data_IF_623755671310
#
_entry.id   IF_623755671310
#
_cell.length_a   1.000
_cell.length_b   1.000
_cell.length_c   1.000
_cell.angle_alpha   90.00
_cell.angle_beta   90.00
_cell.angle_gamma   90.00
#
_symmetry.space_group_name_H-M   'P 1'
#
loop_
_entity.id
_entity.type
_entity.pdbx_description
1 polymer ?
#
# COMPACT_ATOMS: atom_id res chain seq x y z
N UNK A 1 48.95 -3.25 2.64
CA UNK A 1 48.07 -2.91 1.69
C UNK A 1 46.75 -3.27 2.04
N UNK A 2 46.57 -4.87 2.12
CA UNK A 2 45.24 -5.70 2.25
C UNK A 2 44.58 -4.96 3.80
N UNK A 3 45.04 -4.33 4.71
CA UNK A 3 44.28 -3.70 5.97
C UNK A 3 43.70 -2.80 5.30
N UNK A 4 43.88 -1.82 4.18
CA UNK A 4 43.51 -0.41 4.34
C UNK A 4 42.23 -0.52 2.61
N UNK A 5 42.56 -2.07 2.01
CA UNK A 5 41.53 -1.83 1.26
C UNK A 5 39.97 -2.80 1.84
N UNK A 6 40.69 -3.48 2.74
CA UNK A 6 39.36 -3.82 4.01
C UNK A 6 38.98 -2.50 4.13
N UNK A 7 39.49 -1.61 5.03
CA UNK A 7 39.11 -0.90 5.82
C UNK A 7 37.65 0.21 4.54
N UNK A 8 38.61 0.29 3.91
CA UNK A 8 37.75 1.47 2.81
C UNK A 8 36.85 0.79 2.35
N UNK A 9 36.44 -0.67 2.28
CA UNK A 9 35.39 -1.68 1.57
C UNK A 9 34.36 -1.86 2.83
N UNK A 10 34.73 -1.48 3.82
CA UNK A 10 34.31 -1.80 5.08
C UNK A 10 33.11 0.26 5.08
N UNK A 11 34.48 0.80 4.75
CA UNK A 11 33.37 2.33 5.10
C UNK A 11 32.67 2.62 3.56
N UNK A 12 32.77 1.91 2.83
CA UNK A 12 31.88 2.06 1.29
C UNK A 12 30.37 1.59 1.68
N UNK A 13 30.42 0.16 2.68
CA UNK A 13 29.72 -0.17 3.20
C UNK A 13 28.55 0.02 3.93
N UNK A 14 29.12 0.46 4.72
CA UNK A 14 28.92 0.99 6.28
C UNK A 14 27.95 2.80 5.60
N UNK A 15 28.40 3.16 4.99
CA UNK A 15 27.76 4.74 4.39
C UNK A 15 26.65 4.63 4.51
N UNK A 16 26.22 3.84 3.04
CA UNK A 16 24.84 4.13 2.69
C UNK A 16 23.75 2.82 4.34
N UNK A 17 24.41 2.44 4.74
CA UNK A 17 23.69 2.06 6.35
C UNK A 17 23.44 3.08 7.21
N UNK A 18 24.31 3.61 7.24
CA UNK A 18 23.88 4.83 8.66
C UNK A 18 23.24 6.06 7.81
N UNK A 19 23.74 6.17 6.20
CA UNK A 19 22.15 6.96 5.79
C UNK A 19 21.31 6.57 5.74
N UNK A 20 20.61 5.76 5.42
CA UNK A 20 19.49 4.96 5.63
C UNK A 20 18.67 4.51 6.80
N UNK A 21 19.85 4.44 8.64
CA UNK A 21 19.59 4.44 9.35
C UNK A 21 19.48 5.67 9.59
N UNK A 22 20.02 6.81 9.69
CA UNK A 22 19.86 8.18 9.57
C UNK A 22 18.33 9.01 9.21
N UNK A 23 17.80 8.26 7.75
CA UNK A 23 16.67 8.91 7.14
C UNK A 23 15.31 8.06 7.86
N UNK A 24 15.72 6.43 8.23
CA UNK A 24 14.73 6.01 8.77
C UNK A 24 13.98 6.57 10.24
N UNK A 25 15.33 6.82 11.21
CA UNK A 25 15.53 8.25 12.01
C UNK A 25 14.28 9.65 12.35
N UNK A 26 15.21 10.48 11.38
CA UNK A 26 14.91 11.98 11.23
C UNK A 26 13.55 11.94 10.13
N UNK A 27 13.21 11.09 9.33
CA UNK A 27 12.00 11.18 8.13
C UNK A 27 10.97 10.26 8.30
N UNK A 28 11.10 9.09 8.82
CA UNK A 28 9.87 8.37 8.67
C UNK A 28 9.52 8.04 10.44
N UNK A 29 10.49 7.62 11.30
CA UNK A 29 10.01 7.43 12.76
C UNK A 29 9.86 8.78 12.71
N UNK A 30 10.32 10.16 13.08
CA UNK A 30 9.12 11.18 13.20
C UNK A 30 7.76 11.65 13.11
N UNK A 31 7.33 10.78 11.89
CA UNK A 31 6.15 11.13 11.83
C UNK A 31 5.49 9.65 12.45
N UNK A 32 6.26 8.82 13.00
CA UNK A 32 5.37 7.80 13.73
C UNK A 32 3.54 8.02 14.51
N UNK A 33 3.76 8.81 15.11
CA UNK A 33 1.81 9.32 15.92
C UNK A 33 1.22 9.88 14.42
N UNK A 34 2.05 9.86 13.36
CA UNK A 34 1.01 10.23 12.31
C UNK A 34 0.37 9.43 11.34
N UNK A 35 1.67 8.29 11.35
CA UNK A 35 1.80 7.08 10.85
C UNK A 35 0.74 6.39 11.81
N UNK A 36 0.47 6.37 13.06
CA UNK A 36 -0.34 5.36 14.04
C UNK A 36 -1.64 6.35 14.38
N UNK A 37 -1.63 7.28 13.67
CA UNK A 37 -3.38 8.18 13.46
C UNK A 37 -4.15 7.72 12.17
N UNK A 38 -2.88 7.17 10.98
CA UNK A 38 -3.31 6.98 10.14
C UNK A 38 -4.09 5.67 9.98
N UNK A 39 -3.00 4.49 10.33
CA UNK A 39 -3.86 3.21 10.89
C UNK A 39 -4.67 3.31 11.62
N UNK A 40 -4.98 4.23 12.98
CA UNK A 40 -6.02 4.09 13.47
C UNK A 40 -7.70 4.60 12.93
N UNK A 41 -7.27 5.43 11.81
CA UNK A 41 -8.76 5.95 10.80
C UNK A 41 -9.21 4.50 10.28
N UNK A 42 -8.37 3.28 9.97
CA UNK A 42 -9.40 2.28 9.44
C UNK A 42 -9.93 1.61 10.24
N UNK A 43 -11.57 1.33 10.00
CA UNK A 43 -12.45 0.60 10.64
C UNK A 43 -11.81 -0.60 11.30
N UNK A 44 -12.23 -1.24 11.75
CA UNK A 44 -12.18 -2.71 12.62
C UNK A 44 -11.87 -3.84 11.50
N UNK A 45 -12.83 -3.88 10.46
CA UNK A 45 -12.86 -4.56 9.40
C UNK A 45 -11.78 -4.53 8.36
N UNK A 46 -11.25 -3.30 7.83
CA UNK A 46 -9.83 -2.87 7.37
C UNK A 46 -9.26 -2.93 8.00
N UNK A 47 -8.49 -2.72 9.32
CA UNK A 47 -7.49 -3.33 9.96
C UNK A 47 -7.61 -4.92 10.03
N UNK A 48 -8.49 -5.17 10.14
CA UNK A 48 -8.44 -7.14 9.94
C UNK A 48 -9.57 -7.73 8.61
N UNK A 49 -9.04 -7.66 7.76
CA UNK A 49 -9.51 -7.68 6.26
C UNK A 49 -10.15 -9.25 6.76
N UNK A 50 -11.22 -9.88 6.33
CA UNK A 50 -12.08 -10.92 5.86
C UNK A 50 -10.82 -11.77 5.00
N UNK A 51 -9.87 -12.72 5.54
CA UNK A 51 -9.38 -14.30 4.93
C UNK A 51 -9.25 -13.89 3.44
N UNK A 52 -10.31 -14.15 2.47
CA UNK A 52 -10.83 -14.01 1.08
C UNK A 52 -10.29 -12.60 0.29
N UNK A 53 -10.62 -11.74 1.47
CA UNK A 53 -10.33 -10.14 0.68
C UNK A 53 -9.28 -9.77 0.77
N UNK A 54 -7.95 -10.24 1.75
CA UNK A 54 -6.74 -10.04 2.20
C UNK A 54 -6.11 -10.94 1.17
N UNK A 55 -6.47 -11.86 0.58
CA UNK A 55 -6.18 -12.60 -0.12
C UNK A 55 -6.15 -12.02 -1.68
N UNK A 56 -7.44 -11.30 -2.10
CA UNK A 56 -7.75 -10.92 -3.21
C UNK A 56 -7.22 -9.74 -3.77
N UNK A 57 -6.86 -9.02 -2.11
CA UNK A 57 -5.98 -7.83 -2.38
C UNK A 57 -4.66 -8.01 -2.76
N UNK A 58 -4.17 -8.83 -2.16
CA UNK A 58 -2.72 -9.37 -2.78
C UNK A 58 -2.29 -10.07 -3.67
N UNK A 59 -3.45 -10.51 -4.60
CA UNK A 59 -3.02 -10.86 -5.81
C UNK A 59 -3.45 -9.56 -7.03
N UNK A 60 -4.25 -8.47 -6.42
CA UNK A 60 -4.51 -7.78 -7.30
C UNK A 60 -3.42 -6.62 -7.52
N UNK A 61 -2.83 -6.55 -6.05
CA UNK A 61 -1.90 -5.53 -5.97
C UNK A 61 -0.44 -6.30 -6.41
N UNK A 62 -0.33 -7.81 -6.80
CA UNK A 62 1.09 -8.10 -7.26
C UNK A 62 1.93 -8.52 -6.16
N UNK A 63 1.10 -8.73 -5.36
CA UNK A 63 1.87 -9.58 -4.00
C UNK A 63 2.93 -8.39 -3.27
N UNK A 64 3.07 -7.57 -3.46
CA UNK A 64 3.72 -6.27 -2.49
C UNK A 64 2.50 -5.54 -1.84
N UNK A 65 1.88 -6.18 -0.90
CA UNK A 65 1.32 -4.74 -0.37
C UNK A 65 2.10 -3.03 0.18
N UNK A 66 3.21 -3.13 0.43
CA UNK A 66 4.38 -1.99 0.70
C UNK A 66 4.61 -1.21 0.23
N UNK A 67 4.35 -1.36 -1.45
CA UNK A 67 4.78 -0.53 -2.49
C UNK A 67 3.31 0.24 -3.01
N UNK A 68 1.99 -0.13 -1.99
CA UNK A 68 0.82 0.59 -2.88
C UNK A 68 0.74 1.27 -1.26
N UNK A 69 0.63 0.77 -0.09
CA UNK A 69 0.83 1.46 1.24
C UNK A 69 1.65 2.63 1.26
N UNK A 70 3.18 2.40 0.46
CA UNK A 70 3.68 3.45 0.67
C UNK A 70 3.12 4.53 -0.42
N UNK A 71 2.61 4.27 -1.54
CA UNK A 71 1.84 5.47 -2.43
C UNK A 71 0.99 6.11 -1.35
N UNK A 72 0.56 5.44 -0.78
CA UNK A 72 -1.11 5.75 -0.10
C UNK A 72 -0.53 6.63 1.06
N UNK A 73 0.90 6.54 2.26
CA UNK A 73 1.53 7.18 2.95
C UNK A 73 2.08 8.64 2.74
N UNK A 74 2.49 8.50 1.51
CA UNK A 74 3.31 9.59 0.79
C UNK A 74 1.93 10.45 0.63
N UNK A 75 0.96 10.34 0.36
CA UNK A 75 0.10 11.36 -0.39
C UNK A 75 -0.67 11.85 1.24
N UNK A 76 -0.96 10.76 2.21
CA UNK A 76 -1.78 10.96 3.01
C UNK A 76 -1.03 11.83 4.20
N UNK A 77 0.33 11.69 4.48
CA UNK A 77 0.85 12.58 5.08
C UNK A 77 1.97 13.49 4.25
N UNK A 78 1.64 14.26 3.10
CA UNK A 78 2.10 15.21 2.01
C UNK A 78 3.69 15.21 2.91
N UNK A 79 4.27 14.05 2.38
CA UNK A 79 5.85 13.63 2.55
C UNK A 79 6.18 14.82 1.80
N UNK A 80 7.12 16.18 1.90
CA UNK A 80 7.75 16.28 0.82
C UNK A 80 8.40 15.18 0.48
N UNK A 81 9.14 15.62 -1.09
CA UNK A 81 10.11 14.89 -1.83
C UNK A 81 11.43 15.49 -1.38
N UNK A 82 12.25 14.57 -1.19
CA UNK A 82 13.90 14.96 -0.88
C UNK A 82 14.49 15.67 -1.70
N UNK A 83 14.12 15.65 -2.95
CA UNK A 83 14.72 16.39 -4.49
C UNK A 83 13.68 17.01 -5.30
N UNK A 84 13.59 18.23 -5.77
CA UNK A 84 13.29 18.48 -6.92
C UNK A 84 13.54 17.80 -8.37
N UNK A 85 12.49 17.47 -8.34
CA UNK A 85 12.26 16.27 -10.15
C UNK A 85 12.62 14.94 -9.50
N UNK A 86 12.42 13.96 -10.93
CA UNK A 86 12.36 12.49 -10.99
C UNK A 86 12.99 11.74 -9.94
N UNK A 87 14.71 12.11 -10.00
CA UNK A 87 14.91 11.33 -9.22
C UNK A 87 15.18 11.28 -8.07
N UNK A 88 14.59 12.24 -7.42
CA UNK A 88 14.25 12.85 -5.76
C UNK A 88 12.68 12.26 -5.95
N UNK A 89 11.94 12.16 -6.52
CA UNK A 89 10.75 11.11 -6.36
C UNK A 89 10.94 9.66 -6.06
N UNK A 90 11.46 9.18 -7.33
CA UNK A 90 12.15 7.37 -6.77
C UNK A 90 12.63 7.45 -5.82
N UNK A 91 13.95 8.34 -5.53
CA UNK A 91 14.24 8.07 -3.75
C UNK A 91 13.38 8.01 -2.83
N UNK A 92 12.49 9.18 -2.80
CA UNK A 92 11.78 8.65 -1.41
C UNK A 92 10.91 7.86 -1.78
N UNK A 93 10.02 7.46 -2.70
CA UNK A 93 9.41 6.50 -2.64
C UNK A 93 10.08 5.36 -2.41
N UNK A 94 11.22 5.06 -2.76
CA UNK A 94 12.06 3.97 -2.28
C UNK A 94 12.44 3.75 -0.90
N UNK A 95 13.04 4.92 -0.13
CA UNK A 95 13.10 5.02 0.81
C UNK A 95 11.98 4.72 1.79
N UNK A 96 10.78 5.10 1.29
CA UNK A 96 9.69 4.92 2.51
C UNK A 96 9.06 3.23 1.79
N UNK A 97 9.50 2.52 0.29
CA UNK A 97 9.37 1.32 0.71
C UNK A 97 9.47 0.72 1.57
N UNK A 98 10.80 0.74 1.62
CA UNK A 98 11.99 -0.10 2.24
C UNK A 98 11.71 0.01 4.00
N UNK A 99 11.33 1.55 4.59
CA UNK A 99 11.06 1.88 5.70
C UNK A 99 9.53 1.24 6.03
N UNK A 100 8.75 1.71 5.42
CA UNK A 100 7.19 0.48 5.52
C UNK A 100 7.40 -0.89 5.64
N UNK A 101 8.04 -1.67 4.11
CA UNK A 101 8.08 -3.20 4.27
C UNK A 101 8.95 -3.46 5.89
N UNK A 102 10.05 -2.59 6.37
CA UNK A 102 10.72 -2.68 7.85
C UNK A 102 9.87 -2.75 8.70
N UNK A 103 9.13 -1.40 9.17
CA UNK A 103 8.31 -1.40 10.13
C UNK A 103 7.08 -1.60 10.56
N UNK A 104 6.05 -2.09 8.98
CA UNK A 104 4.90 -2.05 9.16
C UNK A 104 4.43 -4.05 8.73
N UNK A 105 4.16 -3.98 9.36
CA UNK A 105 3.38 -5.52 9.48
C UNK A 105 2.54 -5.93 8.21
N UNK A 106 2.50 -6.96 7.67
CA UNK A 106 1.75 -7.09 6.05
C UNK A 106 0.13 -6.85 6.46
N UNK A 107 0.15 -6.64 7.62
CA UNK A 107 -1.80 -6.34 8.23
C UNK A 107 -1.57 -5.47 8.18
N UNK A 108 -0.86 -4.11 8.67
CA UNK A 108 -0.75 -2.92 8.88
C UNK A 108 -1.26 -2.43 7.33
N UNK A 109 0.02 -2.90 6.32
CA UNK A 109 0.01 -2.65 5.03
C UNK A 109 -1.36 -2.77 4.39
N UNK A 110 -1.56 -3.88 4.54
CA UNK A 110 -3.59 -4.02 3.69
C UNK A 110 -4.07 -2.79 4.36
N UNK A 111 -4.13 -2.75 5.20
CA UNK A 111 -5.43 -2.04 6.54
C UNK A 111 -4.88 -0.62 6.06
N UNK A 112 -3.55 -0.06 5.45
CA UNK A 112 -3.62 1.29 4.59
C UNK A 112 -4.52 1.28 3.12
N UNK A 113 -3.56 0.35 2.34
CA UNK A 113 -4.51 -0.11 1.35
C UNK A 113 -5.89 0.05 1.29
N UNK A 114 -6.48 -0.92 2.27
CA UNK A 114 -8.11 -1.25 2.19
C UNK A 114 -8.85 0.04 2.74
N UNK A 115 -8.16 1.18 3.30
CA UNK A 115 -9.25 2.00 3.87
C UNK A 115 -8.89 3.84 3.36
N UNK A 116 -7.62 3.44 2.97
CA UNK A 116 -6.59 4.69 1.90
C UNK A 116 -7.06 4.75 0.47
N UNK A 117 -7.37 3.55 0.15
CA UNK A 117 -7.14 3.32 -1.63
C UNK A 117 -8.46 4.42 -1.72
N UNK A 118 -8.03 4.99 -2.98
CA UNK A 118 -9.54 5.85 -3.91
C UNK A 118 -10.68 4.98 -4.49
N UNK A 119 -11.93 4.96 -4.41
CA UNK A 119 -12.86 4.14 -4.73
C UNK A 119 -13.59 4.61 -5.92
N UNK A 120 -13.36 6.22 -6.13
CA UNK A 120 -14.28 6.20 -7.24
C UNK A 120 -15.41 7.51 -6.18
N UNK A 121 -16.01 8.31 -7.23
CA UNK A 121 -16.94 9.48 -6.66
C UNK A 121 -16.89 10.26 -5.28
N UNK A 122 -15.10 10.45 -5.12
CA UNK A 122 -14.80 10.99 -3.98
C UNK A 122 -14.71 10.25 -2.83
N UNK A 123 -14.91 8.74 -2.34
CA UNK A 123 -14.93 8.15 -1.72
C UNK A 123 -13.69 7.45 -1.44
N UNK A 124 -12.89 7.25 -0.43
CA UNK A 124 -12.28 6.43 -0.07
C UNK A 124 -12.25 5.49 1.34
N UNK A 125 -11.58 3.90 0.55
CA UNK A 125 -12.14 2.58 1.89
C UNK A 125 -12.78 1.70 1.43
N UNK A 126 -12.54 0.75 1.86
CA UNK A 126 -13.18 -0.21 1.35
C UNK A 126 -14.42 -0.52 2.05
N UNK A 127 -14.39 -0.50 3.32
CA UNK A 127 -15.46 -0.19 4.20
C UNK A 127 -16.50 0.72 3.82
N UNK A 128 -15.74 1.88 3.73
CA UNK A 128 -17.22 3.20 2.98
C UNK A 128 -18.12 2.68 1.66
N UNK A 129 -16.77 1.95 0.59
CA UNK A 129 -17.33 1.93 -0.50
C UNK A 129 -18.20 0.61 -0.46
N UNK A 130 -18.21 -0.42 -0.02
CA UNK A 130 -19.20 -1.63 0.63
C UNK A 130 -20.39 -1.76 1.01
N UNK A 131 -20.44 -0.26 1.94
CA UNK A 131 -21.39 0.14 2.49
C UNK A 131 -22.35 1.32 1.53
N UNK A 132 -21.50 1.97 0.55
CA UNK A 132 -21.94 2.41 -0.64
C UNK A 132 -22.69 2.14 -1.63
N UNK A 133 -22.14 0.85 -2.08
CA UNK A 133 -22.04 0.08 -3.28
C UNK A 133 -22.99 -1.14 -3.13
N UNK A 134 -22.90 -1.79 -2.09
CA UNK A 134 -23.64 -3.26 -1.72
C UNK A 134 -24.37 -2.94 -0.83
N UNK A 135 -24.71 -1.95 -0.04
CA UNK A 135 -25.41 -1.57 1.35
C UNK A 135 -25.05 -2.91 2.24
N UNK A 136 -23.89 -3.28 2.35
CA UNK A 136 -23.25 -4.28 3.40
C UNK A 136 -22.00 -4.05 4.15
N UNK A 137 -21.71 -4.52 4.94
CA UNK A 137 -20.37 -4.35 5.56
C UNK A 137 -19.33 -5.60 4.94
N UNK A 138 -17.96 -5.36 4.85
CA UNK A 138 -16.89 -5.95 4.40
C UNK A 138 -16.77 -7.66 4.45
N UNK A 139 -17.55 -8.05 6.12
CA UNK A 139 -17.70 -9.50 6.43
C UNK A 139 -18.82 -10.15 5.71
N UNK A 140 -19.68 -8.99 4.92
CA UNK A 140 -21.31 -9.87 4.31
C UNK A 140 -20.82 -9.70 2.79
N UNK A 141 -19.59 -9.37 2.39
CA UNK A 141 -20.23 -9.27 0.54
C UNK A 141 -19.25 -10.91 0.27
N UNK A 142 -20.32 -11.23 -1.08
CA UNK A 142 -19.22 -12.33 -1.76
C UNK A 142 -18.42 -12.43 -2.36
N UNK A 143 -17.60 -12.97 -2.72
CA UNK A 143 -16.31 -13.03 -3.30
C UNK A 143 -16.70 -12.07 -4.75
N UNK A 144 -17.71 -12.27 -5.47
CA UNK A 144 -17.76 -11.25 -6.65
C UNK A 144 -17.64 -9.78 -6.35
N UNK A 145 -17.98 -9.22 -4.96
CA UNK A 145 -18.40 -8.05 -4.07
C UNK A 145 -17.25 -7.38 -3.86
N UNK A 146 -16.41 -8.85 -3.20
CA UNK A 146 -14.76 -8.38 -2.99
C UNK A 146 -14.09 -8.25 -4.12
N UNK A 147 -14.06 -8.85 -5.14
CA UNK A 147 -12.99 -8.65 -6.12
C UNK A 147 -13.06 -7.45 -7.01
N UNK A 148 -14.41 -7.27 -6.70
CA UNK A 148 -14.48 -5.41 -7.22
C UNK A 148 -14.29 -4.45 -6.67
N UNK A 149 -14.34 -4.08 -4.92
CA UNK A 149 -13.76 -3.52 -4.77
C UNK A 149 -12.34 -3.16 -4.63
N UNK A 150 -11.64 -4.56 -4.57
CA UNK A 150 -10.12 -4.81 -4.48
C UNK A 150 -9.53 -4.35 -6.38
N UNK A 151 -10.54 -4.50 -7.32
CA UNK A 151 -10.36 -3.82 -8.77
C UNK A 151 -10.30 -2.16 -8.75
N UNK A 152 -11.41 -1.91 -7.76
CA UNK A 152 -11.61 -0.13 -7.93
C UNK A 152 -10.76 0.26 -7.08
N UNK A 153 -10.30 -0.12 -6.00
CA UNK A 153 -9.07 0.30 -5.24
C UNK A 153 -7.84 0.45 -6.42
N UNK A 154 -7.55 -0.22 -7.54
CA UNK A 154 -6.12 -0.03 -8.02
C UNK A 154 -6.42 0.93 -9.18
N UNK A 155 -7.55 1.02 -9.67
CA UNK A 155 -8.09 1.67 -10.89
C UNK A 155 -9.68 2.00 -10.98
N UNK A 156 -9.91 3.18 -9.76
CA UNK A 156 -11.51 3.34 -10.30
C UNK A 156 -11.74 4.62 -11.26
N UNK A 157 -10.59 5.07 -11.40
CA UNK A 157 -11.23 5.83 -13.09
C UNK A 157 -11.11 4.86 -14.19
N UNK A 158 -10.54 3.94 -14.61
CA UNK A 158 -10.51 3.32 -15.56
C UNK A 158 -12.11 2.18 -15.90
N UNK A 159 -12.53 1.92 -13.96
CA UNK A 159 -13.56 1.29 -14.33
C UNK A 159 -14.84 1.85 -14.29
N UNK A 160 -15.11 3.23 -13.82
CA UNK A 160 -16.49 4.34 -13.95
C UNK A 160 -16.62 4.89 -15.42
N UNK A 161 -15.58 4.73 -16.34
CA UNK A 161 -15.73 5.38 -17.61
C UNK A 161 -15.83 3.58 -18.53
N UNK A 162 -15.95 2.82 -18.34
CA UNK A 162 -15.75 1.07 -19.22
C UNK A 162 -16.09 0.14 -17.86
N UNK A 163 -17.73 0.05 -17.48
CA UNK A 163 -18.11 -1.55 -16.63
C UNK A 163 -17.74 -2.23 -17.33
N UNK A 164 -17.55 -2.15 -18.64
CA UNK A 164 -17.73 -3.59 -19.13
C UNK A 164 -15.90 -4.13 -18.68
N UNK A 165 -14.93 -3.19 -18.60
CA UNK A 165 -13.92 -3.44 -18.43
C UNK A 165 -13.35 -4.12 -16.86
N UNK A 166 -14.97 -3.74 -16.10
CA UNK A 166 -14.80 -4.17 -14.60
C UNK A 166 -15.27 -5.59 -14.57
N UNK A 167 -15.37 -5.66 -15.18
CA UNK A 167 -16.72 -6.89 -15.62
C UNK A 167 -15.80 -8.40 -16.06
N UNK A 168 -14.66 -7.87 -17.13
CA UNK A 168 -13.89 -8.72 -17.11
C UNK A 168 -12.51 -8.83 -16.43
N UNK A 169 -12.01 -7.97 -15.86
CA UNK A 169 -10.95 -7.91 -14.85
C UNK A 169 -11.48 -8.48 -13.78
N UNK A 170 -12.73 -8.51 -12.96
CA UNK A 170 -13.43 -9.50 -12.26
C UNK A 170 -13.14 -10.83 -12.46
N UNK A 171 -13.89 -11.57 -13.59
CA UNK A 171 -14.13 -12.70 -14.19
C UNK A 171 -12.45 -12.99 -14.19
N UNK A 172 -11.34 -12.35 -14.92
CA UNK A 172 -9.77 -12.49 -14.36
C UNK A 172 -9.47 -12.94 -13.58
N UNK A 173 -9.40 -11.97 -12.61
CA UNK A 173 -9.40 -12.46 -11.10
C UNK A 173 -10.09 -13.34 -10.40
N UNK A 174 -11.09 -13.61 -10.50
CA UNK A 174 -11.80 -14.61 -9.61
C UNK A 174 -11.17 -16.10 -10.27
N UNK A 175 -10.77 -16.32 -11.85
CA UNK A 175 -10.45 -17.24 -12.64
C UNK A 175 -8.87 -17.36 -11.88
N UNK A 176 -8.15 -16.84 -11.51
CA UNK A 176 -6.81 -17.09 -11.15
C UNK A 176 -6.63 -17.69 -9.32
N UNK A 177 -8.12 -17.14 -8.48
CA UNK A 177 -8.29 -17.55 -7.21
C UNK A 177 -8.53 -19.10 -7.16
N UNK A 178 -9.45 -19.50 -8.29
CA UNK A 178 -10.27 -20.79 -8.18
C UNK A 178 -8.87 -21.70 -9.25
N UNK A 179 -7.43 -21.47 -9.62
CA UNK A 179 -6.74 -21.86 -10.10
C UNK A 179 -5.44 -21.78 -9.33
N UNK A 180 -5.37 -21.07 -8.61
CA UNK A 180 -4.09 -21.31 -6.54
C UNK A 180 -4.69 -22.08 -6.35
#
# INVERSE_FOLDING_TARGET
MARWVVKSALALLALPLVAFAAYDVLAYQSRHAEIAALLSRATAQERALPPALAHLTELSLGRDPAAQATRLMLLELKVPQVARGMLGSHATDFLWWACVSLHLSRQEQLAIVASRSYMGGGRCGYSAEATSRFSRPLAALSMEGSATLVLLARNPTAYEHAPQRLERSRAALLARVAGD
#
